data_IF_373421405670
#
_entry.id   IF_373421405670
#
_cell.length_a   1.000
_cell.length_b   1.000
_cell.length_c   1.000
_cell.angle_alpha   90.00
_cell.angle_beta   90.00
_cell.angle_gamma   90.00
#
_symmetry.space_group_name_H-M   'P 1'
#
loop_
_entity.id
_entity.type
_entity.pdbx_description
1 polymer ?
#
# COMPACT_ATOMS: atom_id res chain seq x y z
N UNK A 1 8.59 30.62 -19.14
CA UNK A 1 8.48 30.56 -18.11
C UNK A 1 10.03 31.45 -17.89
N UNK A 2 10.88 31.37 -18.59
CA UNK A 2 12.41 32.23 -18.86
C UNK A 2 11.90 33.55 -19.30
N UNK A 3 11.59 33.62 -19.57
CA UNK A 3 11.41 35.61 -20.16
C UNK A 3 10.55 36.50 -18.70
N UNK A 4 10.00 36.08 -18.09
CA UNK A 4 9.21 36.74 -16.84
C UNK A 4 10.44 37.05 -15.48
N UNK A 5 11.10 35.38 -15.60
CA UNK A 5 12.11 35.57 -14.39
C UNK A 5 13.56 36.73 -14.67
N UNK A 6 13.95 36.65 -16.14
CA UNK A 6 15.00 37.93 -16.58
C UNK A 6 14.55 39.28 -16.42
N UNK A 7 13.05 39.27 -16.60
CA UNK A 7 12.55 40.47 -16.60
C UNK A 7 12.37 41.17 -15.01
N UNK A 8 12.12 40.25 -13.82
CA UNK A 8 11.95 40.64 -12.47
C UNK A 8 13.39 40.49 -11.86
N UNK A 9 14.37 40.05 -12.35
CA UNK A 9 15.14 39.68 -11.14
C UNK A 9 16.76 40.22 -11.88
N UNK A 10 16.71 40.73 -13.76
CA UNK A 10 17.35 41.70 -14.29
C UNK A 10 18.44 42.74 -13.60
N UNK A 11 17.52 43.83 -12.81
CA UNK A 11 17.82 44.74 -12.28
C UNK A 11 18.26 45.12 -10.43
N UNK A 12 18.27 43.63 -10.09
CA UNK A 12 19.20 43.42 -8.49
C UNK A 12 20.40 43.11 -8.82
N UNK A 13 21.17 43.84 -7.40
CA UNK A 13 22.69 43.17 -7.36
C UNK A 13 22.84 41.77 -7.77
N UNK A 14 23.84 41.20 -7.59
CA UNK A 14 24.13 40.06 -8.04
C UNK A 14 24.30 38.93 -7.14
N UNK A 15 24.48 39.58 -5.81
CA UNK A 15 24.38 38.70 -4.51
C UNK A 15 23.21 38.44 -3.82
N UNK A 16 21.90 39.49 -4.48
CA UNK A 16 20.59 39.05 -4.16
C UNK A 16 19.64 38.33 -5.09
N UNK A 17 20.36 38.17 -6.47
CA UNK A 17 19.80 37.38 -7.28
C UNK A 17 19.78 35.89 -7.05
N UNK A 18 20.89 35.31 -6.54
CA UNK A 18 20.80 33.39 -6.31
C UNK A 18 20.15 33.64 -5.16
N UNK A 19 19.57 34.06 -4.33
CA UNK A 19 19.08 33.68 -3.05
C UNK A 19 17.54 33.51 -3.85
N UNK A 20 16.96 34.60 -4.50
CA UNK A 20 15.87 34.83 -4.66
C UNK A 20 15.15 34.41 -5.59
N UNK A 21 16.20 33.69 -6.66
CA UNK A 21 15.98 32.35 -7.51
C UNK A 21 15.76 31.62 -7.34
N UNK A 22 16.87 30.76 -6.20
CA UNK A 22 16.40 29.43 -5.54
C UNK A 22 14.95 29.88 -4.76
N UNK A 23 14.73 30.75 -4.01
CA UNK A 23 13.26 30.45 -3.27
C UNK A 23 11.97 30.79 -4.33
N UNK A 24 12.34 31.45 -5.35
CA UNK A 24 11.14 31.19 -6.50
C UNK A 24 10.88 29.84 -6.74
N UNK A 25 12.32 29.36 -7.41
CA UNK A 25 12.20 27.58 -7.62
C UNK A 25 11.42 27.03 -6.90
N UNK A 26 12.31 27.09 -5.16
CA UNK A 26 11.20 26.50 -4.14
C UNK A 26 10.10 26.10 -4.34
N UNK A 27 9.35 27.82 -4.35
CA UNK A 27 8.32 28.25 -4.13
C UNK A 27 7.59 27.69 -5.45
N UNK A 28 8.07 27.68 -7.03
CA UNK A 28 7.02 26.94 -7.81
C UNK A 28 7.32 25.24 -7.72
N UNK A 29 7.99 24.70 -7.05
CA UNK A 29 8.08 23.32 -6.66
C UNK A 29 7.23 23.15 -5.97
N UNK A 30 7.03 23.50 -4.38
CA UNK A 30 5.86 23.65 -3.54
C UNK A 30 4.66 23.54 -4.22
N UNK A 31 4.56 24.83 -4.95
CA UNK A 31 3.03 24.93 -5.67
C UNK A 31 2.55 23.80 -6.43
N UNK A 32 3.50 23.92 -7.26
CA UNK A 32 3.48 21.34 -7.89
C UNK A 32 3.33 20.67 -7.15
N UNK A 33 3.76 20.59 -6.44
CA UNK A 33 3.82 19.67 -5.55
C UNK A 33 2.49 19.67 -4.66
N UNK A 34 1.86 20.51 -4.13
CA UNK A 34 0.55 20.86 -3.57
C UNK A 34 -0.44 20.55 -4.32
N UNK A 35 -0.51 20.97 -5.47
CA UNK A 35 -1.23 20.63 -6.74
C UNK A 35 -1.50 19.63 -7.03
N UNK A 36 -0.03 18.88 -7.15
CA UNK A 36 -0.43 17.25 -7.49
C UNK A 36 -0.92 16.49 -6.27
N UNK A 37 -0.17 16.73 -5.30
CA UNK A 37 -0.86 15.72 -3.66
C UNK A 37 -2.41 16.38 -3.81
N UNK A 38 -3.19 17.21 -3.97
CA UNK A 38 -4.72 17.60 -4.28
C UNK A 38 -5.19 16.56 -5.31
N UNK A 39 -4.32 16.78 -6.10
CA UNK A 39 -5.24 16.16 -7.32
C UNK A 39 -5.16 14.37 -6.69
N UNK A 40 -3.93 13.75 -6.13
CA UNK A 40 -4.22 12.18 -5.76
C UNK A 40 -5.19 12.21 -5.09
N UNK A 41 -5.37 13.06 -4.00
CA UNK A 41 -5.76 13.04 -2.94
C UNK A 41 -7.80 12.93 -3.36
N UNK A 42 -8.03 14.27 -4.24
CA UNK A 42 -9.36 14.63 -4.89
C UNK A 42 -9.73 13.14 -5.56
N UNK A 43 -8.49 12.33 -6.62
CA UNK A 43 -8.94 11.27 -7.55
C UNK A 43 -8.97 9.99 -6.41
N UNK A 44 -8.19 9.97 -5.43
CA UNK A 44 -8.48 8.72 -4.27
C UNK A 44 -10.16 8.68 -3.49
N UNK A 45 -10.63 10.18 -3.51
CA UNK A 45 -11.73 10.23 -3.10
C UNK A 45 -13.06 9.73 -4.09
N UNK A 46 -12.72 10.32 -5.25
CA UNK A 46 -13.84 9.53 -6.37
C UNK A 46 -13.64 8.57 -6.46
N UNK A 47 -12.71 7.87 -6.47
CA UNK A 47 -12.53 6.00 -7.08
C UNK A 47 -13.58 5.58 -5.15
N UNK A 48 -12.78 5.57 -3.93
CA UNK A 48 -13.45 5.57 -3.01
C UNK A 48 -14.84 5.81 -2.98
N UNK A 49 -15.63 7.04 -3.53
CA UNK A 49 -17.06 7.21 -3.40
C UNK A 49 -17.83 6.37 -4.31
N UNK A 50 -17.16 6.10 -5.50
CA UNK A 50 -17.97 5.66 -6.47
C UNK A 50 -17.20 3.66 -6.95
N UNK A 51 -16.66 3.30 -5.94
CA UNK A 51 -15.96 1.91 -5.87
C UNK A 51 -16.94 1.01 -5.92
N UNK A 52 -18.36 1.03 -5.48
CA UNK A 52 -19.39 0.13 -5.01
C UNK A 52 -20.84 0.45 -5.84
N UNK A 53 -20.55 1.37 -6.75
CA UNK A 53 -22.15 1.89 -7.68
C UNK A 53 -22.30 1.38 -8.49
N UNK A 54 -21.90 0.43 -8.84
CA UNK A 54 -22.26 -1.20 -9.49
C UNK A 54 -22.43 -1.98 -9.26
N UNK A 55 -22.83 -2.02 -7.56
CA UNK A 55 -22.96 -3.27 -7.00
C UNK A 55 -23.68 -3.10 -5.52
N UNK A 56 -24.98 -3.06 -5.80
CA UNK A 56 -25.97 -2.72 -4.53
C UNK A 56 -27.17 -3.68 -3.75
N UNK A 57 -26.80 -5.29 -4.68
CA UNK A 57 -27.33 -6.36 -4.19
C UNK A 57 -25.81 -7.49 -4.17
N UNK A 58 -26.52 -8.49 -3.28
CA UNK A 58 -25.56 -9.79 -3.68
C UNK A 58 -25.65 -10.42 -4.91
N UNK A 59 -26.41 -10.01 -5.58
CA UNK A 59 -26.04 -10.88 -7.14
C UNK A 59 -25.37 -10.05 -8.18
N UNK A 60 -25.56 -8.39 -8.29
CA UNK A 60 -24.24 -7.60 -8.62
C UNK A 60 -23.14 -7.88 -8.28
N UNK A 61 -22.85 -8.20 -6.79
CA UNK A 61 -21.49 -8.54 -6.62
C UNK A 61 -20.90 -10.42 -7.02
N UNK A 62 -21.82 -10.75 -7.12
CA UNK A 62 -21.65 -11.99 -7.65
C UNK A 62 -20.94 -11.89 -9.00
N UNK A 63 -21.63 -11.57 -9.88
CA UNK A 63 -21.12 -10.74 -11.18
C UNK A 63 -19.76 -10.31 -11.57
N UNK A 64 -19.71 -9.51 -10.35
CA UNK A 64 -18.33 -8.69 -10.35
C UNK A 64 -16.86 -9.20 -9.72
N UNK A 65 -17.65 -9.99 -8.86
CA UNK A 65 -16.57 -10.78 -7.91
C UNK A 65 -15.16 -11.48 -8.60
N UNK A 66 -15.17 -12.38 -9.52
CA UNK A 66 -14.02 -13.01 -10.14
C UNK A 66 -13.49 -11.62 -11.29
N UNK A 67 -13.91 -10.77 -11.91
CA UNK A 67 -13.08 -9.66 -12.29
C UNK A 67 -12.49 -8.84 -11.68
N UNK A 68 -13.15 -8.42 -10.26
CA UNK A 68 -12.65 -7.48 -8.89
C UNK A 68 -11.40 -8.80 -8.71
N UNK A 69 -11.63 -9.71 -8.26
CA UNK A 69 -10.28 -10.70 -7.79
C UNK A 69 -9.61 -10.60 -8.68
N UNK A 70 -9.62 -11.00 -10.24
CA UNK A 70 -8.72 -11.09 -11.20
C UNK A 70 -8.01 -9.86 -11.72
N UNK A 71 -8.62 -8.08 -11.22
CA UNK A 71 -7.57 -7.21 -11.25
C UNK A 71 -7.28 -7.07 -10.28
N UNK A 72 -7.27 -7.37 -8.82
CA UNK A 72 -6.90 -7.62 -7.70
C UNK A 72 -5.36 -8.48 -8.11
N UNK A 73 -5.51 -9.48 -8.51
CA UNK A 73 -4.14 -10.16 -8.50
C UNK A 73 -2.92 -9.84 -9.80
N UNK A 74 -3.95 -9.19 -10.77
CA UNK A 74 -2.80 -8.32 -11.46
C UNK A 74 -2.05 -7.26 -10.90
N UNK A 75 -2.90 -6.48 -10.13
CA UNK A 75 -2.32 -5.48 -9.64
C UNK A 75 -1.10 -5.85 -8.74
N UNK A 76 -1.37 -6.92 -7.84
CA UNK A 76 -0.64 -7.44 -7.44
C UNK A 76 1.02 -8.59 -7.87
N UNK A 77 0.52 -8.49 -9.42
CA UNK A 77 1.53 -9.40 -9.77
C UNK A 77 1.51 -10.94 -9.74
N UNK A 78 -0.12 -10.80 -9.50
CA UNK A 78 -0.30 -12.62 -9.13
C UNK A 78 -1.24 -13.09 -10.33
N UNK A 79 -0.95 -12.98 -10.87
CA UNK A 79 -1.79 -13.08 -12.77
C UNK A 79 -0.74 -13.85 -13.40
N UNK A 80 -0.13 -14.82 -13.70
CA UNK A 80 -1.21 -16.10 -13.04
C UNK A 80 -0.64 -16.11 -11.78
N UNK A 81 -1.26 -16.67 -10.60
CA UNK A 81 -1.10 -17.80 -9.20
C UNK A 81 0.39 -18.55 -9.28
N UNK A 82 1.33 -17.92 -8.39
CA UNK A 82 2.53 -18.91 -8.47
C UNK A 82 2.17 -20.38 -8.03
N UNK A 83 3.02 -21.24 -8.34
CA UNK A 83 2.15 -22.47 -8.21
C UNK A 83 2.34 -22.82 -6.86
N UNK A 84 1.47 -23.64 -5.63
CA UNK A 84 1.46 -24.23 -4.59
C UNK A 84 2.29 -25.03 -4.41
N UNK A 85 2.74 -24.61 -3.02
CA UNK A 85 4.04 -25.40 -2.64
C UNK A 85 3.86 -25.64 -1.31
N UNK A 86 4.45 -27.09 -0.71
CA UNK A 86 4.00 -27.94 0.50
C UNK A 86 4.86 -26.22 1.51
N UNK A 87 3.61 -25.98 2.67
CA UNK A 87 4.04 -25.10 3.33
C UNK A 87 5.74 -25.82 4.48
N UNK A 88 5.61 -26.88 4.92
CA UNK A 88 7.04 -27.61 5.55
C UNK A 88 6.95 -26.40 6.77
N UNK A 89 5.91 -25.97 7.29
CA UNK A 89 5.98 -25.73 8.41
C UNK A 89 6.43 -26.07 9.84
N UNK A 90 7.15 -25.47 10.61
CA UNK A 90 7.97 -26.20 11.67
C UNK A 90 7.88 -25.44 12.82
N UNK A 91 7.51 -26.11 13.98
CA UNK A 91 7.40 -25.27 15.48
C UNK A 91 8.77 -25.07 16.19
N UNK A 92 9.26 -24.01 15.88
CA UNK A 92 10.58 -23.59 16.86
C UNK A 92 10.79 -23.53 18.14
N UNK A 93 9.30 -23.65 18.83
CA UNK A 93 9.54 -23.18 20.98
C UNK A 93 7.70 -22.64 20.33
N UNK A 94 7.36 -22.85 21.89
CA UNK A 94 6.83 -22.78 22.71
C UNK A 94 6.57 -21.62 23.80
N UNK A 95 5.43 -20.65 23.97
CA UNK A 95 5.05 -19.94 25.10
C UNK A 95 3.96 -19.99 25.78
N UNK A 96 4.22 -20.29 27.11
CA UNK A 96 2.68 -20.50 27.53
C UNK A 96 2.17 -19.36 28.50
N UNK A 97 0.74 -19.20 28.04
CA UNK A 97 0.45 -18.45 29.28
C UNK A 97 -0.97 -18.70 30.03
N UNK A 98 -1.53 -18.06 31.07
CA UNK A 98 -2.46 -18.78 31.39
C UNK A 98 -3.93 -18.97 30.48
N UNK A 99 -4.44 -18.05 29.64
CA UNK A 99 -5.32 -18.37 28.89
C UNK A 99 -4.96 -19.16 27.30
N UNK A 100 -3.80 -18.96 27.01
CA UNK A 100 -3.08 -19.22 25.55
C UNK A 100 -2.12 -19.91 26.02
N UNK A 101 -1.33 -20.59 24.56
CA UNK A 101 -0.46 -20.52 24.29
C UNK A 101 -0.18 -19.90 23.18
N UNK A 102 1.49 -19.78 22.53
CA UNK A 102 1.63 -19.01 21.79
C UNK A 102 2.86 -20.40 20.96
N UNK A 103 2.41 -20.71 19.97
CA UNK A 103 3.95 -21.52 18.83
C UNK A 103 4.49 -20.48 18.27
N UNK A 104 5.73 -20.78 17.97
CA UNK A 104 6.46 -19.75 17.26
C UNK A 104 6.70 -21.11 16.44
N UNK A 105 6.44 -20.37 14.74
CA UNK A 105 6.49 -21.05 13.55
C UNK A 105 7.76 -20.77 12.38
N UNK A 106 8.43 -21.21 11.97
CA UNK A 106 8.61 -20.93 10.80
C UNK A 106 8.49 -21.70 9.67
N UNK A 107 8.36 -21.66 8.40
CA UNK A 107 7.94 -22.03 7.43
C UNK A 107 8.01 -21.41 6.08
N UNK A 108 8.13 -21.92 4.84
CA UNK A 108 8.44 -21.96 3.53
C UNK A 108 7.05 -20.79 2.57
N UNK A 109 7.11 -19.65 2.39
CA UNK A 109 6.01 -19.45 1.96
C UNK A 109 6.00 -19.36 0.29
N UNK A 110 7.51 -19.72 -0.46
CA UNK A 110 7.98 -19.82 -1.39
C UNK A 110 8.78 -20.80 -1.73
N UNK A 111 9.12 -21.73 -2.10
CA UNK A 111 10.70 -22.48 -1.60
C UNK A 111 11.93 -21.42 -1.63
N UNK A 112 12.78 -22.04 -0.44
CA UNK A 112 13.99 -20.95 -0.41
C UNK A 112 13.63 -19.80 0.79
N UNK A 113 12.06 -19.38 0.51
CA UNK A 113 11.99 -18.25 1.47
C UNK A 113 11.36 -18.36 2.77
N UNK A 114 11.79 -18.44 3.50
CA UNK A 114 11.22 -18.58 5.22
C UNK A 114 10.37 -17.33 5.98
N UNK A 115 9.89 -17.60 6.52
CA UNK A 115 8.91 -16.70 6.58
C UNK A 115 8.67 -17.28 8.19
N UNK A 116 9.15 -16.54 9.39
CA UNK A 116 8.45 -16.08 10.65
C UNK A 116 6.79 -15.99 10.85
N UNK A 117 6.21 -17.03 11.77
CA UNK A 117 5.19 -16.40 12.64
C UNK A 117 4.40 -17.08 13.72
N UNK A 118 4.06 -16.44 14.56
CA UNK A 118 3.46 -16.69 16.02
C UNK A 118 1.76 -16.94 15.39
N UNK A 119 1.49 -18.68 16.47
CA UNK A 119 0.05 -18.57 16.05
C UNK A 119 -0.04 -18.98 17.81
N UNK A 120 -1.80 -18.03 17.65
CA UNK A 120 -1.86 -17.81 19.45
C UNK A 120 -2.94 -19.28 19.41
N UNK A 121 -3.02 -19.71 20.47
CA UNK A 121 -3.75 -21.05 20.47
C UNK A 121 -4.57 -20.98 21.86
N UNK A 122 -6.13 -20.46 21.89
CA UNK A 122 -6.56 -20.42 23.57
C UNK A 122 -6.42 -22.35 23.50
N UNK A 123 -6.30 -22.16 25.68
CA UNK A 123 -6.78 -23.35 26.27
C UNK A 123 -8.33 -23.86 26.35
N UNK A 124 -8.04 -24.85 26.56
CA UNK A 124 -9.23 -25.33 26.07
C UNK A 124 -10.43 -25.81 25.20
N UNK A 125 -10.18 -25.62 23.91
CA UNK A 125 -10.99 -26.00 22.66
C UNK A 125 -11.28 -27.29 22.09
N UNK A 126 -12.30 -27.50 22.19
CA UNK A 126 -12.99 -28.90 21.72
C UNK A 126 -12.73 -29.20 20.40
N UNK A 127 -12.99 -28.13 19.79
CA UNK A 127 -13.15 -27.94 18.45
C UNK A 127 -12.37 -27.08 17.92
N UNK A 128 -11.89 -27.04 16.75
CA UNK A 128 -10.99 -26.02 15.56
C UNK A 128 -12.00 -25.12 16.01
N UNK A 129 -11.23 -23.63 16.49
CA UNK A 129 -11.87 -22.19 16.68
C UNK A 129 -10.93 -21.17 15.43
N UNK A 130 -11.76 -20.13 15.06
CA UNK A 130 -11.06 -19.24 14.32
C UNK A 130 -9.78 -18.52 14.75
#
# INVERSE_FOLDING_TARGET
MNSILKSCFGRLPGWLQRPLKRGFEAHAVDVRHRAALRNLVQDALDLSAHCLEKVRSLPDWQRRRETSRGQLRAMLGLDPLPERTPLRAKITGTVERSAYRIEKIVFESVPDLFVTANLYLPRGPSEPVP
#
